data_IF_192170047459
#
_entry.id   IF_192170047459
#
_cell.length_a   1.000
_cell.length_b   1.000
_cell.length_c   1.000
_cell.angle_alpha   90.00
_cell.angle_beta   90.00
_cell.angle_gamma   90.00
#
_symmetry.space_group_name_H-M   'P 1'
#
loop_
_entity.id
_entity.type
_entity.pdbx_description
1 polymer ?
#
# COMPACT_ATOMS: atom_id res chain seq x y z
N UNK A 1 -33.89 46.15 10.83
CA UNK A 1 -34.82 45.34 9.51
C UNK A 1 -34.44 45.53 8.67
N UNK A 2 -33.30 45.91 7.88
CA UNK A 2 -32.38 46.44 6.88
C UNK A 2 -31.72 45.37 6.27
N UNK A 3 -31.62 44.13 6.52
CA UNK A 3 -30.52 42.80 6.28
C UNK A 3 -30.45 41.64 4.99
N UNK A 4 -31.28 42.03 4.73
CA UNK A 4 -31.71 41.03 3.33
C UNK A 4 -31.68 41.35 1.82
N UNK A 5 -31.96 42.59 2.26
CA UNK A 5 -31.45 42.63 0.85
C UNK A 5 -30.22 43.12 0.09
N UNK A 6 -29.06 43.02 1.09
CA UNK A 6 -27.63 42.73 0.80
C UNK A 6 -26.99 41.74 0.35
N UNK A 7 -27.59 41.00 0.55
CA UNK A 7 -27.60 39.31 0.07
C UNK A 7 -27.81 38.99 -1.31
N UNK A 8 -27.79 40.27 -2.25
CA UNK A 8 -28.05 40.17 -3.32
C UNK A 8 -26.64 40.78 -4.42
N UNK A 9 -26.17 41.51 -3.33
CA UNK A 9 -24.63 41.81 -3.82
C UNK A 9 -24.49 41.01 -5.07
N UNK A 10 -24.03 41.37 -6.36
CA UNK A 10 -22.92 40.01 -7.52
C UNK A 10 -22.04 39.38 -6.52
N UNK A 11 -20.94 40.26 -6.28
CA UNK A 11 -20.47 40.04 -4.98
C UNK A 11 -20.21 38.88 -4.01
N UNK A 12 -21.55 38.60 -3.50
CA UNK A 12 -21.24 37.46 -2.13
C UNK A 12 -21.83 36.72 -2.84
N UNK A 13 -22.51 36.60 -4.19
CA UNK A 13 -22.95 35.08 -5.04
C UNK A 13 -21.54 35.01 -5.64
N UNK A 14 -20.66 35.54 -5.70
CA UNK A 14 -19.38 35.22 -7.11
C UNK A 14 -18.23 34.61 -5.39
N UNK A 15 -18.32 34.96 -3.93
CA UNK A 15 -17.64 34.75 -3.13
C UNK A 15 -18.12 33.37 -2.59
N UNK A 16 -19.59 33.45 -2.93
CA UNK A 16 -20.13 31.94 -2.12
C UNK A 16 -19.91 30.61 -3.11
N UNK A 17 -19.84 31.28 -4.52
CA UNK A 17 -19.71 29.97 -5.49
C UNK A 17 -17.84 29.92 -5.90
N UNK A 18 -17.28 30.83 -5.29
CA UNK A 18 -16.05 30.16 -5.64
C UNK A 18 -15.75 29.04 -4.12
N UNK A 19 -16.26 29.75 -3.09
CA UNK A 19 -16.25 28.89 -1.48
C UNK A 19 -16.53 27.45 -1.94
N UNK A 20 -18.06 27.32 -2.61
CA UNK A 20 -18.87 26.16 -2.47
C UNK A 20 -17.50 25.24 -3.84
N UNK A 21 -17.05 25.82 -4.88
CA UNK A 21 -16.56 25.36 -5.87
C UNK A 21 -15.27 24.73 -5.34
N UNK A 22 -14.31 25.39 -4.08
CA UNK A 22 -13.19 24.87 -3.21
C UNK A 22 -13.46 24.11 -2.49
N UNK A 23 -14.58 23.97 -1.43
CA UNK A 23 -15.01 22.67 -1.04
C UNK A 23 -15.22 21.56 -1.69
N UNK A 24 -16.26 22.08 -3.08
CA UNK A 24 -16.32 21.12 -3.92
C UNK A 24 -15.37 20.14 -4.27
N UNK A 25 -13.96 20.61 -4.73
CA UNK A 25 -13.01 20.26 -5.55
C UNK A 25 -12.02 19.42 -4.19
N UNK A 26 -12.04 20.17 -3.17
CA UNK A 26 -10.99 19.54 -1.80
C UNK A 26 -12.12 18.35 -1.66
N UNK A 27 -13.25 18.59 -1.32
CA UNK A 27 -14.02 16.86 -1.61
C UNK A 27 -13.54 15.82 -2.20
N UNK A 28 -13.42 15.98 -3.60
CA UNK A 28 -13.19 15.68 -4.56
C UNK A 28 -11.55 14.85 -4.71
N UNK A 29 -10.79 15.28 -4.52
CA UNK A 29 -9.60 15.79 -4.01
C UNK A 29 -8.96 14.24 -3.10
N UNK A 30 -10.15 15.02 -1.86
CA UNK A 30 -10.09 14.03 -1.02
C UNK A 30 -10.65 12.20 -1.56
N UNK A 31 -11.29 12.03 -1.58
CA UNK A 31 -11.75 11.23 -2.32
C UNK A 31 -10.71 10.57 -3.34
N UNK A 32 -10.62 11.27 -4.42
CA UNK A 32 -9.40 10.35 -5.20
C UNK A 32 -8.16 9.81 -4.36
N UNK A 33 -8.09 11.02 -3.33
CA UNK A 33 -6.41 10.51 -2.55
C UNK A 33 -7.08 8.84 -1.15
N UNK A 34 -8.52 8.82 -1.04
CA UNK A 34 -8.74 8.07 -0.23
C UNK A 34 -9.54 6.41 -0.84
N UNK A 35 -9.51 6.78 -2.73
CA UNK A 35 -9.47 5.77 -3.61
C UNK A 35 -8.84 4.77 -3.10
N UNK A 36 -7.55 4.54 -3.27
CA UNK A 36 -6.61 3.26 -3.48
C UNK A 36 -6.65 2.39 -2.09
N UNK A 37 -7.34 3.53 -1.34
CA UNK A 37 -7.72 2.81 0.37
C UNK A 37 -8.69 2.03 0.55
N UNK A 38 -9.72 2.45 -0.09
CA UNK A 38 -10.99 2.03 -0.34
C UNK A 38 -11.08 0.04 0.03
N UNK A 39 -10.01 -0.33 -0.91
CA UNK A 39 -10.34 -2.10 -1.38
C UNK A 39 -9.47 -2.37 0.07
N UNK A 40 -8.55 -1.96 0.82
CA UNK A 40 -7.88 -2.47 1.90
C UNK A 40 -8.93 -1.96 3.43
N UNK A 41 -9.81 -1.15 2.77
CA UNK A 41 -10.82 -1.09 3.91
C UNK A 41 -11.86 -1.93 3.83
N UNK A 42 -12.43 -1.95 2.73
CA UNK A 42 -13.26 -3.06 2.71
C UNK A 42 -12.72 -4.19 3.17
N UNK A 43 -11.33 -4.70 2.49
CA UNK A 43 -10.71 -6.21 3.58
C UNK A 43 -10.79 -6.11 4.88
N UNK A 44 -10.29 -5.18 4.98
CA UNK A 44 -10.65 -4.46 7.08
C UNK A 44 -11.98 -5.03 7.63
N UNK A 45 -13.09 -4.45 6.95
CA UNK A 45 -13.90 -4.96 7.58
C UNK A 45 -14.19 -6.47 7.22
N UNK A 46 -13.84 -7.13 6.38
CA UNK A 46 -14.13 -8.04 6.04
C UNK A 46 -13.98 -9.21 7.26
N UNK A 47 -12.22 -8.68 7.56
CA UNK A 47 -11.78 -9.51 8.44
C UNK A 47 -12.14 -9.12 9.74
N UNK A 48 -12.51 -7.75 9.84
CA UNK A 48 -13.47 -7.85 11.00
C UNK A 48 -14.75 -8.66 11.52
N UNK A 49 -15.28 -8.90 10.48
CA UNK A 49 -16.62 -9.52 10.84
C UNK A 49 -16.54 -11.05 10.61
N UNK A 50 -15.21 -11.57 10.10
CA UNK A 50 -14.65 -12.71 10.07
C UNK A 50 -13.88 -12.96 11.71
N UNK A 51 -13.59 -12.01 12.06
CA UNK A 51 -12.84 -12.27 13.56
C UNK A 51 -14.24 -11.87 14.54
N UNK A 52 -14.79 -11.63 14.69
CA UNK A 52 -16.32 -11.46 15.48
C UNK A 52 -16.65 -12.97 16.21
N UNK A 53 -16.51 -13.83 15.29
CA UNK A 53 -16.93 -15.54 16.31
C UNK A 53 -15.97 -15.65 16.79
N UNK A 54 -14.47 -15.43 16.24
CA UNK A 54 -13.38 -15.74 17.14
C UNK A 54 -13.06 -14.70 18.23
N UNK A 55 -13.68 -13.45 18.35
CA UNK A 55 -13.75 -12.48 19.47
C UNK A 55 -14.26 -13.06 20.79
N UNK A 56 -15.76 -13.21 20.05
CA UNK A 56 -16.91 -13.61 21.06
C UNK A 56 -15.99 -15.21 21.87
N UNK A 57 -15.49 -15.62 21.24
CA UNK A 57 -15.29 -17.97 21.86
C UNK A 57 -14.35 -17.07 22.78
N UNK A 58 -13.60 -15.96 22.15
CA UNK A 58 -12.31 -15.73 23.44
C UNK A 58 -12.57 -15.25 24.57
N UNK A 59 -13.67 -13.80 24.15
CA UNK A 59 -14.19 -13.29 25.36
C UNK A 59 -15.00 -14.29 26.50
N UNK A 60 -15.57 -15.37 25.54
CA UNK A 60 -16.21 -16.32 26.41
C UNK A 60 -15.61 -17.17 27.02
N UNK A 61 -14.38 -17.87 26.65
CA UNK A 61 -13.37 -18.74 27.52
C UNK A 61 -12.21 -17.56 28.62
N UNK A 62 -12.26 -16.23 28.37
CA UNK A 62 -11.52 -15.45 29.38
C UNK A 62 -12.78 -14.91 30.19
N UNK A 63 -13.90 -15.65 31.02
CA UNK A 63 -14.52 -15.71 31.65
C UNK A 63 -15.84 -13.98 31.49
N UNK A 64 -15.80 -13.37 30.48
CA UNK A 64 -17.02 -12.52 30.63
C UNK A 64 -16.28 -11.03 30.05
N UNK A 65 -14.25 -11.05 30.14
CA UNK A 65 -13.42 -9.91 30.31
C UNK A 65 -13.77 -9.19 28.81
N UNK A 66 -14.43 -8.60 27.80
CA UNK A 66 -14.20 -8.32 26.33
C UNK A 66 -13.24 -7.70 26.14
N UNK A 67 -12.75 -6.64 26.74
CA UNK A 67 -11.28 -5.74 27.15
C UNK A 67 -10.28 -6.68 26.66
N UNK A 68 -9.73 -7.63 27.46
CA UNK A 68 -8.63 -8.23 27.29
C UNK A 68 -8.55 -9.30 26.32
N UNK A 69 -9.90 -9.92 26.22
CA UNK A 69 -10.09 -10.71 24.31
C UNK A 69 -9.91 -9.75 23.08
N UNK A 70 -9.94 -8.27 23.46
CA UNK A 70 -10.03 -7.65 22.11
C UNK A 70 -8.11 -7.32 21.84
N UNK A 71 -7.80 -6.97 23.66
CA UNK A 71 -6.09 -6.72 23.41
C UNK A 71 -5.46 -7.83 22.75
N UNK A 72 -5.74 -9.32 23.36
CA UNK A 72 -5.09 -10.45 22.81
C UNK A 72 -5.20 -10.63 21.44
N UNK A 73 -6.44 -10.69 21.17
CA UNK A 73 -6.83 -11.25 19.75
C UNK A 73 -6.07 -10.11 18.59
N UNK A 74 -5.91 -8.70 19.26
CA UNK A 74 -5.47 -7.57 18.22
C UNK A 74 -3.42 -7.99 18.14
N UNK A 75 -3.20 -8.34 19.58
CA UNK A 75 -1.95 -8.99 19.74
C UNK A 75 -1.13 -10.15 18.34
N UNK A 76 -2.56 -10.66 18.45
CA UNK A 76 -2.17 -12.01 17.60
C UNK A 76 -1.87 -11.72 15.87
N UNK A 77 -3.29 -11.00 15.89
CA UNK A 77 -3.67 -10.56 14.56
C UNK A 77 -2.34 -9.82 14.07
N UNK A 78 -1.67 -8.66 14.60
CA UNK A 78 -0.71 -8.26 14.62
C UNK A 78 0.64 -9.31 14.30
N UNK A 79 0.77 -10.20 15.18
CA UNK A 79 1.86 -10.72 15.29
C UNK A 79 1.84 -11.94 13.57
N UNK A 80 0.54 -12.26 13.46
CA UNK A 80 0.61 -12.82 12.11
C UNK A 80 0.59 -12.35 11.09
N UNK A 81 0.50 -10.85 10.62
CA UNK A 81 0.99 -9.76 9.92
C UNK A 81 2.49 -9.38 10.10
N UNK A 82 2.65 -8.86 10.89
CA UNK A 82 4.33 -8.38 10.85
C UNK A 82 5.03 -9.76 11.04
N UNK A 83 4.80 -10.95 11.63
CA UNK A 83 5.68 -11.79 11.69
C UNK A 83 6.38 -12.03 10.28
N UNK A 84 5.46 -12.68 8.89
CA UNK A 84 6.02 -13.13 7.72
C UNK A 84 6.11 -11.47 6.95
N UNK A 85 6.24 -10.50 7.72
CA UNK A 85 6.39 -9.04 6.43
C UNK A 85 7.80 -8.99 7.09
N UNK A 86 8.14 -9.36 8.13
CA UNK A 86 9.57 -9.19 8.92
C UNK A 86 10.37 -10.26 8.27
N UNK A 87 10.32 -11.30 8.31
CA UNK A 87 10.80 -12.50 7.74
C UNK A 87 10.82 -11.82 6.09
N UNK A 88 10.03 -11.55 5.27
CA UNK A 88 10.07 -11.18 3.89
C UNK A 88 10.79 -10.18 3.67
N UNK A 89 11.23 -9.07 4.72
CA UNK A 89 11.97 -7.58 4.65
C UNK A 89 13.49 -7.88 5.15
N UNK A 90 13.74 -9.06 5.91
CA UNK A 90 15.04 -9.46 5.99
C UNK A 90 15.91 -10.11 4.87
N UNK A 91 14.52 -10.73 4.43
CA UNK A 91 15.49 -11.83 3.40
C UNK A 91 14.97 -10.90 1.92
N UNK A 92 14.92 -9.95 1.52
CA UNK A 92 14.89 -8.97 0.45
C UNK A 92 15.79 -8.21 1.00
N UNK A 93 16.43 -7.95 2.56
CA UNK A 93 17.53 -7.16 2.66
C UNK A 93 18.93 -8.40 2.18
N UNK A 94 18.82 -9.05 2.57
CA UNK A 94 19.83 -10.42 2.53
C UNK A 94 19.81 -10.55 0.95
N UNK A 95 19.14 -10.43 0.29
CA UNK A 95 18.88 -10.53 -1.30
C UNK A 95 19.59 -9.36 -2.16
N UNK A 96 19.44 -8.27 -1.49
CA UNK A 96 20.04 -6.76 -1.58
C UNK A 96 21.58 -6.75 -1.69
N UNK A 97 22.12 -7.45 -0.33
CA UNK A 97 23.56 -7.04 0.22
C UNK A 97 23.95 -8.58 -0.80
N UNK A 98 23.46 -9.68 -0.95
CA UNK A 98 24.15 -10.40 -2.00
C UNK A 98 24.32 -9.82 -3.39
N UNK A 99 23.56 -9.41 -3.88
CA UNK A 99 23.78 -8.60 -5.55
C UNK A 99 24.71 -7.28 -5.72
N UNK A 100 24.61 -7.25 -4.06
CA UNK A 100 25.08 -5.44 -4.22
C UNK A 100 26.98 -6.39 -4.02
N UNK A 101 27.18 -7.60 -2.88
CA UNK A 101 28.35 -8.33 -2.78
C UNK A 101 29.29 -8.40 -4.47
N UNK A 102 27.79 -9.43 -4.92
CA UNK A 102 28.74 -10.28 -6.00
C UNK A 102 28.92 -9.07 -7.39
N UNK A 103 28.36 -7.67 -7.02
CA UNK A 103 28.46 -6.43 -8.04
C UNK A 103 30.05 -6.26 -7.60
N UNK A 104 30.33 -6.34 -6.36
CA UNK A 104 31.43 -5.11 -5.69
C UNK A 104 32.68 -6.11 -5.87
N UNK A 105 32.44 -7.89 -5.94
CA UNK A 105 33.55 -8.72 -6.05
C UNK A 105 33.82 -8.88 -7.84
N UNK A 106 33.76 -7.81 -8.56
CA UNK A 106 34.17 -7.75 -9.98
C UNK A 106 33.72 -9.14 -10.72
N UNK A 107 32.96 -9.53 -10.18
CA UNK A 107 32.16 -10.91 -10.42
C UNK A 107 30.84 -10.87 -11.35
N UNK A 108 30.75 -9.90 -12.64
CA UNK A 108 29.58 -9.99 -13.12
C UNK A 108 29.33 -11.00 -13.88
N UNK A 109 28.26 -11.79 -13.13
CA UNK A 109 27.76 -12.83 -13.63
C UNK A 109 26.10 -12.10 -12.95
N UNK A 110 25.94 -11.18 -13.64
CA UNK A 110 24.56 -10.83 -14.08
C UNK A 110 23.66 -12.37 -14.23
N UNK A 111 23.22 -13.47 -13.61
CA UNK A 111 22.36 -14.30 -13.77
C UNK A 111 21.13 -13.62 -14.97
N UNK A 112 21.68 -14.60 -16.39
CA UNK A 112 20.45 -14.37 -17.21
C UNK A 112 18.90 -14.59 -16.31
N UNK A 113 18.07 -13.26 -16.94
CA UNK A 113 16.92 -13.07 -16.62
C UNK A 113 16.10 -14.47 -16.31
N UNK A 114 15.74 -14.93 -15.25
CA UNK A 114 14.75 -16.83 -15.22
C UNK A 114 13.74 -16.80 -15.74
N UNK A 115 13.32 -17.38 -16.75
CA UNK A 115 12.22 -17.29 -17.94
C UNK A 115 10.94 -17.20 -17.05
N UNK A 116 11.07 -17.08 -15.91
CA UNK A 116 9.39 -16.83 -15.16
C UNK A 116 9.28 -15.34 -14.94
N UNK A 117 10.07 -14.61 -15.41
CA UNK A 117 9.87 -13.14 -15.49
C UNK A 117 9.29 -12.94 -16.66
N UNK A 118 9.61 -13.37 -17.91
CA UNK A 118 8.58 -13.33 -18.86
C UNK A 118 6.84 -13.90 -19.14
N UNK A 119 6.77 -14.59 -17.89
CA UNK A 119 5.55 -14.98 -17.78
C UNK A 119 4.82 -13.90 -16.99
N UNK A 120 5.23 -12.99 -16.52
CA UNK A 120 4.44 -11.54 -15.94
C UNK A 120 3.84 -10.62 -16.79
N UNK A 121 2.21 -11.32 -16.68
CA UNK A 121 1.36 -10.84 -17.92
C UNK A 121 1.03 -9.17 -17.97
N UNK A 122 1.66 -8.68 -17.06
CA UNK A 122 2.09 -6.80 -16.58
C UNK A 122 2.87 -6.03 -16.91
N UNK A 123 4.34 -7.01 -16.49
CA UNK A 123 5.36 -6.11 -16.60
C UNK A 123 6.70 -7.38 -17.42
N UNK A 124 6.10 -8.33 -17.28
CA UNK A 124 6.97 -9.25 -17.70
C UNK A 124 7.85 -8.73 -19.17
N UNK A 125 7.52 -8.52 -20.60
CA UNK A 125 8.04 -8.41 -21.67
C UNK A 125 9.33 -7.02 -21.22
N UNK A 126 8.91 -6.13 -20.98
CA UNK A 126 9.57 -4.48 -20.79
C UNK A 126 10.55 -4.89 -19.67
N UNK A 127 10.69 -5.74 -18.57
CA UNK A 127 11.20 -5.93 -17.88
C UNK A 127 12.45 -7.07 -18.37
N UNK A 128 12.54 -7.93 -19.12
CA UNK A 128 13.05 -8.77 -19.56
C UNK A 128 14.41 -8.02 -21.06
N UNK A 129 13.72 -6.99 -21.24
CA UNK A 129 13.78 -6.77 -22.82
C UNK A 129 15.45 -5.40 -21.58
N UNK A 130 15.25 -4.92 -20.36
CA UNK A 130 16.04 -4.28 -19.87
C UNK A 130 16.61 -4.97 -18.94
N UNK A 131 16.35 -5.66 -18.70
CA UNK A 131 17.76 -6.69 -18.00
C UNK A 131 18.03 -7.19 -18.96
N UNK A 132 18.01 -7.73 -20.58
CA UNK A 132 18.77 -8.41 -21.24
C UNK A 132 19.66 -7.49 -22.37
N UNK A 133 19.26 -6.15 -22.39
CA UNK A 133 19.93 -5.00 -22.05
C UNK A 133 21.16 -4.34 -21.38
N UNK A 134 20.92 -4.74 -20.39
CA UNK A 134 21.70 -4.08 -19.33
C UNK A 134 22.77 -5.11 -19.36
N UNK A 135 22.45 -6.44 -19.26
CA UNK A 135 23.05 -7.80 -19.23
C UNK A 135 24.40 -7.89 -20.35
N UNK A 136 23.83 -7.44 -21.49
CA UNK A 136 24.62 -7.39 -22.86
C UNK A 136 25.79 -5.95 -22.69
N UNK A 137 24.98 -4.74 -22.65
CA UNK A 137 25.77 -3.58 -22.10
C UNK A 137 26.78 -3.49 -21.15
N UNK A 138 27.13 -4.47 -20.17
CA UNK A 138 27.97 -4.45 -18.84
C UNK A 138 28.91 -5.86 -19.47
N UNK A 139 28.73 -6.72 -20.59
CA UNK A 139 29.64 -7.55 -20.57
C UNK A 139 30.37 -7.18 -21.84
N UNK A 140 30.10 -5.59 -22.53
CA UNK A 140 30.05 -4.95 -23.73
C UNK A 140 31.38 -3.95 -23.15
N UNK A 141 31.53 -3.55 -21.89
CA UNK A 141 32.34 -3.02 -20.79
C UNK A 141 33.45 -3.73 -20.62
N UNK A 142 33.44 -4.99 -20.24
CA UNK A 142 34.41 -5.74 -19.65
C UNK A 142 35.27 -6.16 -20.65
N UNK A 143 35.11 -6.03 -22.02
CA UNK A 143 36.01 -6.98 -23.47
C UNK A 143 37.36 -5.22 -23.88
#
# INVERSE_FOLDING_TARGET
>A
MKTIRQLGSGEDLIQLAIRLGLLAFLIYWTFVLIRPFVPILAWSIVLAVALYPVFHLLSRLLGGRPRFAAVILTLINLMIVIGPATWLGLSAVEGVKEVAARLSAGNLMVPSPSEGVKDWPLIGPQLYELWNQASNNIRMVLR
#
